data_IF_046541502696
#
_entry.id   IF_046541502696
#
_cell.length_a   1.000
_cell.length_b   1.000
_cell.length_c   1.000
_cell.angle_alpha   90.00
_cell.angle_beta   90.00
_cell.angle_gamma   90.00
#
_symmetry.space_group_name_H-M   'P 1'
#
loop_
_entity.id
_entity.type
_entity.pdbx_description
1 polymer ?
#
# COMPACT_ATOMS: atom_id res chain seq x y z
N UNK A 1 15.87 -10.63 13.34
CA UNK A 1 16.53 -9.88 14.88
C UNK A 1 15.12 -11.07 15.50
N UNK A 2 15.89 -11.47 16.69
CA UNK A 2 14.98 -12.67 17.73
C UNK A 2 13.82 -11.61 18.25
N UNK A 3 12.74 -12.18 18.64
CA UNK A 3 12.10 -11.53 19.25
C UNK A 3 11.44 -12.41 20.06
N UNK A 4 11.10 -11.92 21.77
CA UNK A 4 10.81 -12.43 22.86
C UNK A 4 8.98 -12.59 21.98
N UNK A 5 7.96 -13.63 23.00
CA UNK A 5 7.13 -13.63 23.16
C UNK A 5 6.31 -12.44 23.79
N UNK A 6 6.70 -11.96 24.84
CA UNK A 6 6.53 -10.78 25.33
C UNK A 6 6.95 -9.48 24.46
N UNK A 7 8.05 -9.39 23.79
CA UNK A 7 8.20 -8.10 22.94
C UNK A 7 6.85 -7.85 21.55
N UNK A 8 6.80 -9.57 21.50
CA UNK A 8 5.67 -9.38 20.06
C UNK A 8 4.16 -9.09 20.81
N UNK A 9 4.00 -9.52 21.89
CA UNK A 9 3.03 -8.81 22.78
C UNK A 9 3.11 -7.39 23.05
N UNK A 10 4.00 -6.95 23.33
CA UNK A 10 3.54 -5.42 23.52
C UNK A 10 3.93 -4.01 21.95
N UNK A 11 4.79 -4.91 21.04
CA UNK A 11 4.28 -4.28 19.98
C UNK A 11 3.34 -4.53 18.90
N UNK A 12 2.11 -5.65 19.57
CA UNK A 12 1.15 -5.67 19.29
C UNK A 12 -0.26 -4.65 20.21
N UNK A 13 0.20 -4.60 21.24
CA UNK A 13 -0.23 -3.66 22.34
C UNK A 13 -0.26 -2.05 21.35
N UNK A 14 1.11 -1.80 20.59
CA UNK A 14 1.35 -0.75 19.64
C UNK A 14 0.27 -0.76 18.34
N UNK A 15 -0.35 -1.41 18.04
CA UNK A 15 -0.46 -1.50 16.77
C UNK A 15 -0.11 -2.59 15.79
N UNK A 16 0.72 -3.45 15.86
CA UNK A 16 1.47 -4.21 15.33
C UNK A 16 0.56 -5.37 15.29
N UNK A 17 0.29 -6.01 14.42
CA UNK A 17 0.24 -7.40 14.18
C UNK A 17 1.27 -8.34 13.36
N UNK A 18 1.41 -9.61 14.12
CA UNK A 18 2.44 -10.76 13.48
C UNK A 18 2.00 -11.43 12.53
N UNK A 19 2.00 -11.54 11.29
CA UNK A 19 2.06 -12.91 10.57
C UNK A 19 3.19 -13.59 10.00
N UNK A 20 2.99 -15.09 10.19
CA UNK A 20 3.83 -15.55 9.48
C UNK A 20 4.52 -15.81 8.14
N UNK A 21 5.96 -15.66 8.14
CA UNK A 21 6.13 -15.68 6.39
C UNK A 21 6.37 -16.45 6.13
N UNK A 22 5.96 -16.32 4.48
CA UNK A 22 6.38 -17.49 3.55
C UNK A 22 7.91 -17.67 2.64
N UNK A 23 8.72 -18.68 2.64
CA UNK A 23 10.10 -18.48 2.65
C UNK A 23 10.19 -17.77 1.34
N UNK A 24 9.54 -17.21 0.28
CA UNK A 24 9.90 -16.51 -0.64
C UNK A 24 9.63 -14.44 0.02
N UNK A 25 8.82 -14.55 0.98
CA UNK A 25 8.56 -13.30 1.83
C UNK A 25 10.02 -13.30 2.82
N UNK A 26 10.71 -14.05 3.01
CA UNK A 26 12.17 -14.43 3.99
C UNK A 26 12.86 -13.93 3.14
N UNK A 27 13.39 -14.51 1.41
CA UNK A 27 14.50 -14.07 0.45
C UNK A 27 14.41 -12.60 0.41
N UNK A 28 12.45 -12.27 0.27
CA UNK A 28 12.77 -10.61 -0.51
C UNK A 28 13.16 -9.72 0.81
N UNK A 29 12.75 -10.02 2.23
CA UNK A 29 12.51 -8.67 3.17
C UNK A 29 13.51 -8.94 4.09
N UNK A 30 14.54 -10.41 4.25
CA UNK A 30 15.19 -10.40 5.06
C UNK A 30 16.42 -9.83 4.63
N UNK A 31 17.14 -9.17 3.22
CA UNK A 31 17.95 -8.45 3.07
C UNK A 31 17.08 -6.62 3.91
N UNK A 32 16.22 -6.80 3.93
CA UNK A 32 15.40 -4.98 4.27
C UNK A 32 15.02 -5.17 5.98
N UNK A 33 15.76 -5.97 6.61
CA UNK A 33 15.85 -6.18 7.94
C UNK A 33 14.13 -6.06 8.40
N UNK A 34 13.44 -6.82 7.98
CA UNK A 34 11.67 -7.00 8.22
C UNK A 34 10.78 -8.28 8.45
N UNK A 35 12.25 -9.30 8.20
CA UNK A 35 11.74 -10.59 9.22
C UNK A 35 12.66 -9.93 10.67
N UNK A 36 11.19 -11.01 11.28
CA UNK A 36 11.00 -11.50 13.05
C UNK A 36 10.95 -12.98 13.16
N UNK A 37 11.87 -13.60 14.27
CA UNK A 37 11.88 -14.77 14.60
C UNK A 37 11.32 -14.85 15.87
N UNK A 38 10.00 -15.59 15.80
CA UNK A 38 8.96 -16.12 17.25
C UNK A 38 9.46 -16.99 17.71
N UNK A 39 9.84 -17.65 18.56
CA UNK A 39 9.73 -18.69 18.99
C UNK A 39 10.44 -19.93 17.16
N UNK A 40 11.77 -19.36 17.20
CA UNK A 40 12.17 -19.85 15.88
C UNK A 40 11.71 -19.88 14.38
N UNK A 41 10.30 -19.25 14.68
CA UNK A 41 8.86 -18.76 13.09
C UNK A 41 9.16 -18.06 12.68
N UNK A 42 9.99 -17.48 11.25
CA UNK A 42 9.50 -16.08 10.70
C UNK A 42 8.10 -15.41 10.83
N UNK A 43 7.95 -14.63 10.81
CA UNK A 43 7.10 -13.79 10.74
C UNK A 43 7.68 -12.20 10.71
N UNK A 44 6.39 -11.39 9.87
CA UNK A 44 6.66 -9.88 9.68
C UNK A 44 5.89 -9.28 10.72
N UNK A 45 5.88 -8.05 10.91
CA UNK A 45 5.65 -7.25 12.08
C UNK A 45 4.48 -6.51 10.84
N UNK A 46 3.59 -6.32 10.63
CA UNK A 46 2.62 -5.35 9.78
C UNK A 46 1.85 -4.40 10.30
N UNK A 47 1.86 -3.26 10.03
CA UNK A 47 0.61 -2.11 11.33
C UNK A 47 -0.42 -1.69 10.14
N UNK A 48 -1.05 -0.91 11.26
CA UNK A 48 -2.61 -0.73 10.81
C UNK A 48 -2.63 -0.15 9.33
N UNK A 49 -1.86 0.37 9.02
CA UNK A 49 -1.31 0.98 7.21
C UNK A 49 -1.22 0.32 6.55
N UNK A 50 -1.07 -1.42 7.05
CA UNK A 50 -0.42 -2.29 5.66
C UNK A 50 0.75 -2.41 5.77
N UNK A 51 1.89 -1.42 6.08
CA UNK A 51 3.29 -1.69 5.86
C UNK A 51 3.99 -2.10 7.07
N UNK A 52 5.16 -3.27 6.23
CA UNK A 52 5.89 -3.85 6.99
C UNK A 52 6.96 -3.27 8.23
N UNK A 53 7.48 -3.20 9.34
CA UNK A 53 7.73 -2.67 10.02
C UNK A 53 9.40 -3.80 9.73
N UNK A 54 10.39 -1.95 10.50
CA UNK A 54 11.62 -2.94 9.85
C UNK A 54 12.27 -2.79 11.13
N UNK A 55 13.50 -3.73 11.85
CA UNK A 55 14.08 -3.98 12.88
C UNK A 55 14.38 -3.02 13.71
N UNK A 56 14.70 -1.68 13.31
CA UNK A 56 14.70 0.08 13.68
C UNK A 56 13.50 0.25 13.93
N UNK A 57 12.82 0.03 13.16
CA UNK A 57 11.62 1.26 13.52
C UNK A 57 10.47 0.30 14.67
N UNK A 58 10.45 -0.96 14.71
CA UNK A 58 10.00 -1.93 15.42
C UNK A 58 10.88 -1.90 17.27
N UNK A 59 12.38 -1.82 17.21
CA UNK A 59 13.12 -1.73 17.83
C UNK A 59 12.95 -0.53 18.83
N UNK A 60 12.80 0.58 18.13
CA UNK A 60 12.62 1.81 18.46
C UNK A 60 11.02 2.12 19.03
N UNK A 61 10.06 1.09 18.82
CA UNK A 61 8.90 0.89 19.03
C UNK A 61 8.66 0.26 20.50
N UNK A 62 9.44 -0.64 20.82
CA UNK A 62 9.16 -1.60 22.05
C UNK A 62 9.86 -0.68 23.12
N UNK A 63 11.26 -0.05 23.06
CA UNK A 63 11.59 0.85 23.70
C UNK A 63 11.04 2.05 24.51
N UNK A 64 10.10 2.30 23.53
CA UNK A 64 8.91 2.74 24.21
C UNK A 64 8.74 2.66 25.97
N UNK A 65 8.62 3.75 26.64
CA UNK A 65 7.65 3.26 28.16
C UNK A 65 6.16 2.31 27.33
N UNK A 66 5.72 1.75 28.19
CA UNK A 66 4.37 0.94 27.51
C UNK A 66 3.34 1.70 28.47
N UNK A 67 2.46 1.90 27.66
CA UNK A 67 1.35 2.54 28.58
C UNK A 67 1.21 1.56 29.88
N UNK A 68 1.09 2.46 30.89
CA UNK A 68 1.58 2.20 32.43
C UNK A 68 0.19 1.82 32.61
N UNK A 69 -0.40 0.50 32.74
CA UNK A 69 -1.53 0.29 33.59
C UNK A 69 -1.96 0.46 35.03
N UNK A 70 -0.47 1.28 35.82
CA UNK A 70 -0.41 0.98 37.10
C UNK A 70 -0.72 3.31 37.31
N UNK A 71 -0.93 3.64 35.75
CA UNK A 71 -1.15 5.25 36.21
C UNK A 71 -3.02 5.54 36.70
N UNK A 72 -3.44 4.26 36.87
CA UNK A 72 -5.09 4.83 37.48
C UNK A 72 -5.39 4.03 39.10
N UNK A 73 -3.60 5.30 39.94
CA UNK A 73 -3.89 5.45 40.99
C UNK A 73 -4.98 6.88 41.04
N UNK A 74 -5.84 6.85 41.86
CA UNK A 74 -6.62 7.88 42.56
C UNK A 74 -6.02 9.03 42.89
N UNK A 75 -5.01 9.77 42.66
CA UNK A 75 -4.77 10.38 43.43
C UNK A 75 -5.60 11.47 44.06
N UNK A 76 -6.84 11.42 44.76
CA UNK A 76 -7.16 12.04 45.90
C UNK A 76 -7.55 13.72 45.33
N UNK A 77 -8.57 13.82 45.80
CA UNK A 77 -9.21 15.03 45.95
C UNK A 77 -8.02 16.45 46.97
N UNK A 78 -8.29 17.11 46.44
CA UNK A 78 -7.74 18.63 47.09
C UNK A 78 -8.33 19.71 46.50
N UNK A 79 -8.76 20.40 47.50
CA UNK A 79 -10.41 20.72 47.31
C UNK A 79 -9.91 22.17 46.36
N UNK A 80 -10.84 22.86 45.92
CA UNK A 80 -11.33 23.92 44.80
C UNK A 80 -10.88 25.07 45.93
N UNK A 81 -11.01 26.27 45.09
CA UNK A 81 -11.07 27.91 45.30
C UNK A 81 -10.06 28.57 45.51
N UNK A 82 -10.13 30.35 45.21
CA UNK A 82 -10.82 30.98 44.07
C UNK A 82 -10.00 31.78 43.67
N UNK A 83 -10.53 32.19 42.22
CA UNK A 83 -11.08 33.84 41.68
C UNK A 83 -9.84 35.02 41.79
N UNK A 84 -9.30 35.06 40.72
CA UNK A 84 -8.74 36.65 40.55
C UNK A 84 -8.85 36.85 38.38
N UNK A 85 -10.18 37.26 38.36
CA UNK A 85 -9.98 38.37 36.73
C UNK A 85 -10.49 39.28 37.21
N UNK A 86 -10.61 40.58 36.76
CA UNK A 86 -10.59 40.69 35.24
C UNK A 86 -9.93 41.42 34.84
N UNK A 87 -9.57 42.49 33.08
CA UNK A 87 -9.07 43.47 32.40
C UNK A 87 -7.72 43.35 31.84
N UNK A 88 -7.35 43.43 30.82
CA UNK A 88 -7.79 44.25 30.09
C UNK A 88 -7.20 43.91 28.65
N UNK A 89 -8.61 44.32 27.78
CA UNK A 89 -8.19 43.97 26.06
C UNK A 89 -8.97 45.56 25.60
N UNK A 90 -8.38 46.60 24.66
CA UNK A 90 -8.70 46.07 23.11
C UNK A 90 -7.70 46.46 22.31
N UNK A 91 -7.75 46.06 21.01
CA UNK A 91 -7.64 47.00 19.76
C UNK A 91 -6.14 47.52 19.79
N UNK A 92 -5.81 47.44 18.26
CA UNK A 92 -5.88 47.22 16.78
C UNK A 92 -4.78 46.63 16.32
N UNK A 93 -4.41 46.20 15.11
CA UNK A 93 -4.93 46.35 13.40
C UNK A 93 -4.69 45.22 12.72
N UNK A 94 -5.50 44.45 11.99
CA UNK A 94 -5.36 44.05 10.83
C UNK A 94 -6.06 44.83 9.39
N UNK A 95 -5.47 44.42 8.06
CA UNK A 95 -4.24 43.90 7.34
C UNK A 95 -4.20 45.25 6.36
N UNK A 96 -4.28 44.25 4.88
CA UNK A 96 -3.24 43.69 4.03
C UNK A 96 -2.49 44.26 2.95
N UNK A 97 -1.54 43.54 2.22
CA UNK A 97 -1.09 43.89 1.28
C UNK A 97 -1.05 42.82 0.45
N UNK A 98 -1.53 42.30 -0.62
CA UNK A 98 -1.48 41.13 -1.41
C UNK A 98 -0.45 41.67 -2.99
N UNK A 99 -0.81 41.05 -3.73
CA UNK A 99 -0.46 39.72 -4.41
C UNK A 99 0.29 39.90 -5.38
N UNK A 100 1.61 39.01 -6.13
CA UNK A 100 2.20 39.28 -7.40
C UNK A 100 2.10 37.66 -7.44
N UNK A 101 1.79 37.73 -8.30
CA UNK A 101 1.94 36.27 -9.43
C UNK A 101 2.54 36.52 -10.58
N UNK A 102 4.13 36.10 -10.99
CA UNK A 102 4.68 35.68 -12.28
C UNK A 102 5.51 35.13 -12.10
N UNK A 103 6.30 34.16 -12.24
CA UNK A 103 6.44 33.93 -13.80
C UNK A 103 6.54 32.23 -14.20
N UNK A 104 5.95 31.95 -15.49
CA UNK A 104 5.99 30.39 -15.79
C UNK A 104 7.81 30.62 -16.57
N UNK A 105 8.03 29.80 -16.49
CA UNK A 105 9.38 29.35 -17.67
C UNK A 105 8.49 28.98 -18.61
N UNK A 106 9.21 29.20 -20.14
CA UNK A 106 8.44 29.32 -21.36
C UNK A 106 8.83 27.28 -21.91
N UNK A 107 7.99 27.58 -22.58
CA UNK A 107 7.60 26.18 -23.50
C UNK A 107 8.59 26.28 -24.61
N UNK A 108 9.37 24.93 -25.26
CA UNK A 108 9.51 24.51 -26.46
C UNK A 108 8.69 23.66 -26.78
N UNK A 109 8.28 22.90 -28.11
CA UNK A 109 8.67 23.46 -29.21
C UNK A 109 7.88 22.78 -30.36
N UNK A 110 7.23 23.45 -31.35
CA UNK A 110 6.40 22.46 -32.54
C UNK A 110 7.34 21.63 -33.34
N UNK A 111 7.41 20.45 -34.02
CA UNK A 111 7.52 19.80 -34.49
C UNK A 111 6.26 18.65 -34.80
N UNK A 112 5.53 18.71 -35.69
CA UNK A 112 4.56 17.52 -36.75
C UNK A 112 5.88 17.74 -37.57
N UNK A 113 6.05 15.86 -38.15
CA UNK A 113 5.60 15.62 -39.14
C UNK A 113 5.01 14.48 -39.34
N UNK A 114 4.01 13.96 -39.67
CA UNK A 114 3.56 13.51 -41.04
C UNK A 114 4.04 12.18 -41.22
N UNK A 115 3.99 10.97 -41.34
CA UNK A 115 4.10 10.07 -42.20
C UNK A 115 3.34 8.74 -41.73
N UNK A 116 1.74 8.60 -42.72
CA UNK A 116 1.46 7.09 -43.04
C UNK A 116 2.17 6.99 -44.60
N UNK A 117 2.67 5.53 -44.68
CA UNK A 117 1.37 4.69 -45.24
C UNK A 117 1.54 3.16 -44.68
N UNK A 118 0.27 2.22 -44.81
CA UNK A 118 -0.09 0.74 -45.12
C UNK A 118 0.67 -0.39 -44.78
N UNK A 119 -0.35 -1.34 -45.17
CA UNK A 119 -0.11 -3.00 -45.52
C UNK A 119 0.22 -4.06 -44.33
N UNK A 120 -1.29 -4.42 -43.83
CA UNK A 120 -1.20 -5.92 -44.32
C UNK A 120 -0.81 -6.75 -44.22
N UNK A 121 -1.93 -7.80 -43.76
CA UNK A 121 -1.88 -9.50 -43.57
C UNK A 121 -1.33 -9.39 -42.23
N UNK A 122 -2.17 -10.22 -41.83
CA UNK A 122 -2.93 -11.80 -42.16
C UNK A 122 -3.85 -12.35 -40.60
N UNK A 123 -4.87 -12.75 -41.23
CA UNK A 123 -5.36 -13.91 -40.61
C UNK A 123 -5.00 -15.20 -40.54
N UNK A 124 -4.81 -15.75 -39.32
CA UNK A 124 -4.99 -17.17 -39.66
C UNK A 124 -5.55 -18.01 -37.77
N UNK A 125 -6.74 -18.29 -37.53
CA UNK A 125 -6.97 -19.37 -36.76
C UNK A 125 -6.70 -20.28 -38.00
N UNK A 126 -6.63 -21.44 -37.50
CA UNK A 126 -7.74 -22.42 -37.17
C UNK A 126 -7.58 -23.36 -36.46
N UNK A 127 -8.32 -23.97 -36.06
CA UNK A 127 -8.99 -25.06 -35.10
C UNK A 127 -7.61 -26.17 -35.42
N UNK A 128 -7.63 -27.03 -34.38
CA UNK A 128 -7.29 -28.04 -33.82
C UNK A 128 -8.63 -29.25 -32.77
N UNK A 129 -9.22 -29.73 -33.72
CA UNK A 129 -10.35 -30.93 -32.66
C UNK A 129 -9.39 -32.31 -32.82
N UNK A 130 -9.56 -32.92 -32.03
CA UNK A 130 -9.79 -34.64 -31.52
C UNK A 130 -9.32 -35.07 -30.31
N UNK A 131 -10.42 -35.26 -29.91
CA UNK A 131 -10.48 -36.64 -28.75
C UNK A 131 -9.83 -37.42 -27.81
N UNK A 132 -9.52 -37.46 -26.76
CA UNK A 132 -8.97 -38.55 -26.32
C UNK A 132 -8.96 -38.65 -24.74
N UNK A 133 -9.42 -39.62 -24.12
CA UNK A 133 -9.26 -40.02 -22.71
C UNK A 133 -8.89 -40.04 -21.41
N UNK A 134 -9.90 -40.32 -20.79
CA UNK A 134 -9.39 -40.16 -18.90
C UNK A 134 -8.23 -40.56 -18.52
N UNK A 135 -7.67 -39.92 -17.46
CA UNK A 135 -8.09 -39.44 -16.37
C UNK A 135 -7.84 -38.44 -15.77
N UNK A 136 -8.75 -37.25 -14.90
CA UNK A 136 -8.32 -35.95 -14.27
C UNK A 136 -7.45 -35.99 -13.74
N UNK A 137 -6.10 -35.39 -14.02
CA UNK A 137 -4.83 -34.56 -12.68
C UNK A 137 -6.05 -33.60 -12.30
N UNK A 138 -5.98 -33.46 -10.86
CA UNK A 138 -5.83 -32.45 -10.28
C UNK A 138 -5.57 -31.18 -11.24
N UNK A 139 -6.68 -30.01 -11.06
CA UNK A 139 -6.09 -28.79 -12.02
C UNK A 139 -4.65 -28.37 -11.21
N UNK A 140 -3.93 -28.47 -12.37
CA UNK A 140 -2.29 -27.84 -11.64
C UNK A 140 -3.02 -26.05 -12.34
N UNK A 141 -3.03 -25.69 -11.11
CA UNK A 141 -2.89 -24.59 -10.93
C UNK A 141 -2.11 -23.32 -11.80
N UNK A 142 -2.99 -23.45 -13.21
CA UNK A 142 -1.79 -22.33 -13.72
C UNK A 142 -1.33 -21.15 -13.47
N UNK A 143 -0.09 -21.03 -12.96
CA UNK A 143 0.21 -19.52 -12.28
C UNK A 143 -0.28 -18.53 -13.05
N UNK A 144 -1.55 -17.51 -12.19
CA UNK A 144 -1.91 -16.66 -12.76
C UNK A 144 -0.96 -15.95 -13.54
N UNK A 145 -0.99 -15.57 -14.94
CA UNK A 145 -0.37 -14.57 -15.88
C UNK A 145 0.09 -13.06 -14.77
N UNK A 146 1.23 -12.77 -14.53
CA UNK A 146 1.26 -11.94 -13.75
C UNK A 146 0.71 -10.10 -13.91
N UNK A 147 0.67 -10.09 -14.99
CA UNK A 147 -0.66 -9.19 -15.40
C UNK A 147 -2.13 -9.22 -15.18
N UNK A 148 -2.34 -10.47 -14.57
CA UNK A 148 -3.99 -10.83 -13.91
C UNK A 148 -3.66 -10.14 -12.55
N UNK A 149 -2.48 -10.75 -11.94
CA UNK A 149 -2.45 -10.78 -10.36
C UNK A 149 -2.06 -8.93 -9.91
N UNK A 150 -1.41 -8.23 -10.74
CA UNK A 150 -1.19 -6.94 -10.99
C UNK A 150 -3.00 -5.91 -11.10
N UNK A 151 -3.32 -6.45 -12.04
CA UNK A 151 -4.70 -5.83 -12.48
C UNK A 151 -5.70 -6.40 -11.28
N UNK A 152 -5.54 -7.77 -10.37
CA UNK A 152 -6.13 -7.39 -9.69
C UNK A 152 -6.37 -6.90 -8.30
N UNK A 153 -4.90 -6.26 -8.10
CA UNK A 153 -3.98 -5.70 -6.84
C UNK A 153 -4.46 -3.80 -7.41
N UNK A 154 -4.32 -3.66 -8.54
CA UNK A 154 -5.05 -2.25 -8.67
C UNK A 154 -6.34 -2.02 -8.61
N UNK A 155 -7.49 -3.03 -8.78
CA UNK A 155 -8.51 -3.18 -9.03
C UNK A 155 -8.95 -2.98 -7.92
N UNK A 156 -8.59 -3.67 -6.59
CA UNK A 156 -8.97 -3.56 -5.42
C UNK A 156 -8.74 -2.58 -5.13
N UNK A 157 -7.42 -1.99 -4.79
CA UNK A 157 -6.75 -0.75 -4.51
C UNK A 157 -7.66 0.43 -4.76
N UNK A 158 -8.28 0.47 -5.87
CA UNK A 158 -9.41 1.75 -6.52
C UNK A 158 -10.42 1.11 -5.73
N UNK A 159 -10.95 0.28 -5.70
CA UNK A 159 -12.29 0.17 -5.10
C UNK A 159 -12.42 -0.04 -3.82
N UNK A 160 -11.12 0.23 -2.97
CA UNK A 160 -11.27 0.58 -1.89
C UNK A 160 -11.19 1.94 -1.41
N UNK A 161 -10.50 2.61 -2.33
CA UNK A 161 -10.24 3.82 -2.21
C UNK A 161 -11.96 4.71 -2.89
N UNK A 162 -12.34 4.34 -3.54
CA UNK A 162 -13.39 5.29 -3.97
C UNK A 162 -14.84 3.72 -4.36
N UNK A 163 -15.99 4.45 -4.11
CA UNK A 163 -17.20 3.34 -4.59
C UNK A 163 -17.31 3.73 -5.84
N UNK A 164 -17.14 2.37 -6.29
CA UNK A 164 -17.49 1.56 -7.70
C UNK A 164 -19.05 1.32 -7.44
N UNK A 165 -19.73 1.36 -8.38
CA UNK A 165 -20.96 0.58 -8.62
C UNK A 165 -20.39 -0.66 -9.17
N UNK A 166 -21.47 -1.49 -9.04
CA UNK A 166 -21.74 -2.78 -9.41
C UNK A 166 -21.72 -2.96 -10.88
N UNK A 167 -22.43 -2.33 -11.40
CA UNK A 167 -22.23 -2.43 -12.88
C UNK A 167 -21.03 -1.80 -13.93
N UNK A 168 -19.87 -0.72 -13.01
CA UNK A 168 -19.36 -0.63 -14.03
C UNK A 168 -17.52 -1.10 -13.70
N UNK A 169 -18.00 -1.78 -12.55
CA UNK A 169 -16.54 -3.00 -12.22
C UNK A 169 -15.73 -3.88 -13.22
N UNK A 170 -16.88 -4.17 -13.82
CA UNK A 170 -16.67 -5.15 -15.20
C UNK A 170 -15.74 -4.18 -15.90
N UNK A 171 -16.44 -2.84 -16.97
CA UNK A 171 -15.32 -2.42 -17.51
C UNK A 171 -14.18 -1.50 -17.13
N UNK A 172 -14.18 -1.20 -15.37
CA UNK A 172 -12.92 -0.86 -14.83
C UNK A 172 -11.87 -2.06 -15.05
N UNK A 173 -12.32 -3.20 -14.68
CA UNK A 173 -11.29 -4.60 -14.42
C UNK A 173 -10.79 -4.47 -16.24
N UNK A 174 -11.49 -4.17 -17.19
CA UNK A 174 -10.84 -4.59 -18.36
C UNK A 174 -10.42 -3.45 -18.98
N UNK A 175 -10.75 -2.13 -18.56
CA UNK A 175 -9.38 -1.04 -18.61
C UNK A 175 -8.24 -0.50 -18.64
N UNK A 176 -8.44 -1.49 -16.87
CA UNK A 176 -7.09 -1.61 -16.15
C UNK A 176 -6.45 -2.96 -16.54
N UNK A 177 -6.86 -3.50 -17.13
CA UNK A 177 -6.32 -5.14 -17.63
C UNK A 177 -5.71 -4.31 -18.72
N UNK A 178 -6.05 -3.79 -19.45
CA UNK A 178 -5.54 -3.83 -20.95
C UNK A 178 -4.42 -2.32 -20.98
N UNK A 179 -4.15 -1.61 -19.70
CA UNK A 179 -3.48 -0.99 -19.63
C UNK A 179 -2.29 -1.72 -18.87
N UNK A 180 -2.41 -2.88 -18.57
CA UNK A 180 -1.09 -3.52 -17.96
C UNK A 180 -0.46 -4.17 -18.98
N UNK A 181 -1.66 -5.19 -19.40
CA UNK A 181 -1.08 -5.76 -20.44
C UNK A 181 -0.49 -4.69 -21.55
N UNK A 182 -0.70 -3.62 -21.79
CA UNK A 182 -0.20 -2.83 -22.69
C UNK A 182 1.67 -2.40 -22.38
N UNK A 183 1.48 -2.47 -20.78
CA UNK A 183 2.88 -1.90 -20.09
C UNK A 183 3.60 -3.35 -20.49
N UNK A 184 3.39 -4.23 -19.63
CA UNK A 184 4.05 -5.03 -20.20
C UNK A 184 5.03 -5.62 -21.58
N UNK A 185 3.81 -5.69 -22.81
CA UNK A 185 4.63 -5.84 -24.05
C UNK A 185 5.59 -4.99 -24.75
N UNK A 186 5.41 -3.60 -23.54
CA UNK A 186 6.50 -2.17 -24.04
C UNK A 186 7.51 -3.09 -23.08
N UNK A 187 7.98 -3.65 -22.28
CA UNK A 187 9.00 -4.31 -21.32
C UNK A 187 9.61 -5.37 -21.96
N UNK A 188 8.96 -5.99 -22.75
CA UNK A 188 10.03 -7.53 -22.85
C UNK A 188 10.45 -6.97 -24.46
N UNK A 189 10.41 -6.20 -25.08
CA UNK A 189 10.66 -6.24 -26.61
C UNK A 189 12.05 -5.19 -26.72
N UNK A 190 12.33 -4.49 -25.22
CA UNK A 190 14.03 -3.65 -25.54
C UNK A 190 15.41 -4.26 -25.35
#
# INVERSE_FOLDING_TARGET
MNLTPEQAAAAMARGCRFVAADEQQVGLLSMQRRVFWIEGKPCLALRNDGFYETAATLGRLLEQPGPDPAAEAPLAAAAPEPVATPADMPAAEQPPSGPETAATPPAPAATAPEAAPISEGQASAPSGDEPGEAPAPAPVRKAAPASLVLTANMVSRYVSAATVDSKDLPELIRSIHRSVCALHTRTDGG
#
